data_IF_374222112446
#
_entry.id   IF_374222112446
#
_cell.length_a   1.000
_cell.length_b   1.000
_cell.length_c   1.000
_cell.angle_alpha   90.00
_cell.angle_beta   90.00
_cell.angle_gamma   90.00
#
_symmetry.space_group_name_H-M   'P 1'
#
loop_
_entity.id
_entity.type
_entity.pdbx_description
1 polymer ?
#
# COMPACT_ATOMS: atom_id res chain seq x y z
N UNK A 1 -14.35 10.21 45.38
CA UNK A 1 -14.03 8.69 45.08
C UNK A 1 -14.31 8.53 43.11
N UNK A 2 -14.23 9.44 42.25
CA UNK A 2 -15.03 9.79 41.23
C UNK A 2 -13.42 9.59 39.98
N UNK A 3 -12.53 9.28 40.57
CA UNK A 3 -11.04 9.03 39.47
C UNK A 3 -10.27 7.65 39.47
N UNK A 4 -11.67 6.73 39.66
CA UNK A 4 -11.05 5.04 39.37
C UNK A 4 -11.66 4.17 38.61
N UNK A 5 -13.38 4.99 37.87
CA UNK A 5 -14.38 4.38 37.46
C UNK A 5 -14.33 4.93 35.51
N UNK A 6 -13.38 5.69 35.45
CA UNK A 6 -13.32 6.42 33.95
C UNK A 6 -12.54 5.97 33.39
N UNK A 7 -11.00 4.85 33.54
CA UNK A 7 -10.67 4.41 33.01
C UNK A 7 -10.07 3.02 33.09
N UNK A 8 -11.09 1.94 33.95
CA UNK A 8 -11.35 0.93 33.46
C UNK A 8 -12.79 0.02 33.00
N UNK A 9 -12.76 0.97 31.64
CA UNK A 9 -14.47 0.25 31.38
C UNK A 9 -14.29 -1.47 31.02
N UNK A 10 -15.15 -1.53 31.90
CA UNK A 10 -16.01 -2.79 32.12
C UNK A 10 -15.21 -3.85 31.67
N UNK A 11 -14.59 -5.10 32.89
CA UNK A 11 -14.15 -6.29 32.85
C UNK A 11 -15.00 -7.20 32.22
N UNK A 12 -15.88 -6.95 32.50
CA UNK A 12 -17.10 -8.18 31.90
C UNK A 12 -17.73 -7.74 30.12
N UNK A 13 -17.57 -6.56 29.73
CA UNK A 13 -17.89 -6.11 28.38
C UNK A 13 -16.98 -6.20 27.25
N UNK A 14 -15.26 -6.58 27.72
CA UNK A 14 -14.16 -7.41 27.10
C UNK A 14 -14.63 -9.06 26.68
N UNK A 15 -15.43 -9.66 27.80
CA UNK A 15 -15.63 -10.94 28.25
C UNK A 15 -17.08 -11.22 26.82
N UNK A 16 -17.43 -10.45 26.37
CA UNK A 16 -18.73 -10.21 25.22
C UNK A 16 -18.28 -9.98 23.67
N UNK A 17 -17.01 -9.44 23.82
CA UNK A 17 -16.35 -9.54 22.65
C UNK A 17 -15.59 -10.56 22.69
N UNK A 18 -14.84 -10.95 23.39
CA UNK A 18 -14.47 -12.55 23.17
C UNK A 18 -15.27 -13.90 23.40
N UNK A 19 -16.72 -12.89 23.33
CA UNK A 19 -17.47 -14.12 22.93
C UNK A 19 -17.95 -14.22 20.75
N UNK A 20 -17.75 -13.51 19.94
CA UNK A 20 -17.21 -13.53 18.83
C UNK A 20 -16.36 -14.78 19.01
N UNK A 21 -15.48 -15.20 20.15
CA UNK A 21 -14.07 -16.08 20.45
C UNK A 21 -15.35 -17.38 21.58
N UNK A 22 -16.61 -17.32 21.21
CA UNK A 22 -16.98 -18.71 21.56
C UNK A 22 -17.89 -18.99 20.43
N UNK A 23 -17.90 -19.35 19.14
CA UNK A 23 -17.99 -20.21 18.62
C UNK A 23 -16.58 -21.25 18.83
N UNK A 24 -16.35 -21.70 20.21
CA UNK A 24 -15.28 -22.72 20.85
C UNK A 24 -14.32 -23.20 19.60
N UNK A 25 -13.18 -22.76 19.74
CA UNK A 25 -11.93 -23.37 19.01
C UNK A 25 -12.24 -23.26 17.32
N UNK A 26 -12.71 -23.13 17.19
CA UNK A 26 -13.23 -23.23 15.63
C UNK A 26 -13.57 -21.93 14.41
N UNK A 27 -12.22 -22.07 13.31
CA UNK A 27 -12.40 -21.06 12.57
C UNK A 27 -14.08 -20.49 12.19
N UNK A 28 -14.27 -19.24 12.18
CA UNK A 28 -15.53 -18.86 12.19
C UNK A 28 -15.49 -17.82 10.92
N UNK A 29 -16.11 -19.04 10.22
CA UNK A 29 -16.68 -18.47 8.81
C UNK A 29 -17.31 -17.02 8.92
N UNK A 30 -17.00 -15.89 7.85
CA UNK A 30 -18.03 -15.06 8.27
C UNK A 30 -19.14 -15.47 7.40
N UNK A 31 -20.77 -15.02 7.50
CA UNK A 31 -21.77 -15.75 7.74
C UNK A 31 -22.55 -14.99 6.63
N UNK A 32 -21.89 -15.67 5.10
CA UNK A 32 -21.71 -15.14 3.93
C UNK A 32 -23.32 -15.84 3.82
N UNK A 33 -23.38 -16.80 4.08
CA UNK A 33 -24.90 -18.26 4.13
C UNK A 33 -26.25 -17.76 4.75
N UNK A 34 -25.46 -16.51 5.67
CA UNK A 34 -26.79 -16.33 7.06
C UNK A 34 -27.36 -14.92 5.98
N UNK A 35 -28.54 -15.02 5.62
CA UNK A 35 -29.19 -13.86 5.41
C UNK A 35 -29.38 -12.59 5.78
N UNK A 36 -29.94 -12.98 6.81
CA UNK A 36 -29.84 -11.75 7.79
C UNK A 36 -28.80 -10.85 9.22
N UNK A 37 -27.47 -11.42 8.85
CA UNK A 37 -26.73 -11.36 9.92
C UNK A 37 -26.04 -10.40 9.37
N UNK A 38 -25.86 -9.40 10.54
CA UNK A 38 -25.08 -7.88 10.28
C UNK A 38 -24.71 -7.82 11.48
N UNK A 39 -23.71 -6.75 12.05
CA UNK A 39 -23.02 -6.32 13.35
C UNK A 39 -23.42 -5.07 13.60
N UNK A 40 -24.36 -4.41 14.82
CA UNK A 40 -24.26 -3.28 15.36
C UNK A 40 -23.70 -2.58 15.83
N UNK A 41 -22.53 -3.19 16.53
CA UNK A 41 -21.66 -2.80 17.97
C UNK A 41 -20.34 -2.15 17.40
N UNK A 42 -19.90 -2.31 16.14
CA UNK A 42 -18.94 -1.28 15.48
C UNK A 42 -18.84 0.03 15.54
N UNK A 43 -17.57 0.50 16.31
CA UNK A 43 -17.27 2.00 16.16
C UNK A 43 -16.47 2.90 15.15
N UNK A 44 -16.63 1.74 14.33
CA UNK A 44 -15.31 1.91 13.08
C UNK A 44 -15.73 2.73 12.16
N UNK A 45 -15.11 3.43 11.55
CA UNK A 45 -15.08 4.66 10.40
C UNK A 45 -16.13 3.85 9.17
N UNK A 46 -15.47 2.66 9.01
CA UNK A 46 -16.15 1.50 7.69
C UNK A 46 -17.12 0.97 8.48
N UNK A 47 -18.38 0.64 9.88
CA UNK A 47 -19.01 0.12 10.54
C UNK A 47 -20.47 -0.31 9.48
N UNK A 48 -20.94 0.82 8.61
CA UNK A 48 -21.85 0.70 7.70
C UNK A 48 -21.48 -0.65 6.85
N UNK A 49 -20.56 -1.42 6.40
CA UNK A 49 -20.31 -2.51 5.77
C UNK A 49 -20.86 -3.90 6.42
N UNK A 50 -21.01 -3.70 7.88
CA UNK A 50 -21.31 -4.39 9.02
C UNK A 50 -22.56 -4.14 9.11
N UNK A 51 -23.41 -3.33 9.66
CA UNK A 51 -24.80 -2.88 9.95
C UNK A 51 -25.34 -3.13 8.57
N UNK A 52 -25.19 -2.79 7.16
CA UNK A 52 -25.89 -3.44 6.18
C UNK A 52 -25.24 -4.49 5.45
N UNK A 53 -24.54 -5.67 6.64
CA UNK A 53 -24.07 -6.74 6.10
C UNK A 53 -25.28 -7.82 5.13
N UNK A 54 -26.09 -7.53 5.25
CA UNK A 54 -27.17 -8.15 4.53
C UNK A 54 -27.63 -8.12 3.10
N UNK A 55 -27.43 -7.09 3.03
CA UNK A 55 -27.27 -6.20 1.39
C UNK A 55 -25.93 -6.79 0.43
N UNK A 56 -24.86 -6.96 1.52
CA UNK A 56 -23.33 -7.61 0.57
C UNK A 56 -23.38 -8.89 0.64
N UNK A 57 -24.17 -9.69 1.48
CA UNK A 57 -24.06 -10.91 1.40
C UNK A 57 -24.92 -12.01 0.59
N UNK A 58 -26.41 -10.87 0.25
CA UNK A 58 -27.17 -11.12 -0.68
C UNK A 58 -26.52 -11.04 -2.08
N UNK A 59 -25.48 -9.79 -2.74
CA UNK A 59 -24.81 -9.99 -4.12
C UNK A 59 -24.05 -11.57 -4.33
N UNK A 60 -22.91 -11.60 -2.51
CA UNK A 60 -22.71 -12.56 -2.68
C UNK A 60 -22.87 -13.96 -2.96
N UNK A 61 -24.02 -14.15 -2.31
CA UNK A 61 -24.87 -15.29 -3.40
C UNK A 61 -25.73 -15.91 -4.46
N UNK A 62 -25.91 -14.45 -5.13
CA UNK A 62 -26.12 -13.98 -5.79
C UNK A 62 -24.52 -14.18 -7.34
N UNK A 63 -23.30 -14.45 -6.81
CA UNK A 63 -22.26 -14.92 -7.82
C UNK A 63 -22.39 -16.47 -7.89
N UNK A 64 -22.21 -16.86 -9.25
CA UNK A 64 -21.56 -18.03 -9.78
C UNK A 64 -20.77 -18.61 -8.43
N UNK A 65 -21.26 -20.27 -8.10
CA UNK A 65 -20.53 -21.36 -7.07
C UNK A 65 -18.56 -21.18 -7.00
N UNK A 66 -18.72 -20.90 -8.44
CA UNK A 66 -17.29 -20.70 -8.33
C UNK A 66 -16.28 -19.68 -7.93
N UNK A 67 -17.32 -18.72 -7.66
CA UNK A 67 -16.83 -17.15 -7.16
C UNK A 67 -16.97 -17.32 -5.71
N UNK A 68 -18.23 -17.87 -4.94
CA UNK A 68 -17.99 -18.03 -4.04
C UNK A 68 -17.33 -18.49 -3.11
N UNK A 69 -17.35 -20.10 -3.72
CA UNK A 69 -15.90 -20.99 -2.95
C UNK A 69 -14.69 -20.09 -2.67
N UNK A 70 -14.24 -19.30 -3.90
CA UNK A 70 -12.68 -19.04 -3.99
C UNK A 70 -13.08 -17.86 -2.54
N UNK A 71 -14.04 -16.88 -2.77
CA UNK A 71 -14.22 -15.72 -1.76
C UNK A 71 -14.19 -16.42 -0.32
N UNK A 72 -15.08 -17.22 0.03
CA UNK A 72 -15.75 -18.04 1.19
C UNK A 72 -14.12 -18.74 1.96
N UNK A 73 -13.21 -19.64 0.68
CA UNK A 73 -12.08 -20.12 1.42
C UNK A 73 -11.19 -19.20 1.96
N UNK A 74 -11.08 -18.08 1.07
CA UNK A 74 -10.15 -16.91 1.32
C UNK A 74 -10.73 -16.06 2.74
N UNK A 75 -11.74 -15.98 2.65
CA UNK A 75 -12.24 -15.16 3.99
C UNK A 75 -12.05 -15.80 5.55
N UNK A 76 -12.31 -17.93 5.13
CA UNK A 76 -11.86 -18.49 6.22
C UNK A 76 -10.45 -18.46 6.80
N UNK A 77 -9.77 -18.57 5.93
CA UNK A 77 -8.19 -18.45 6.06
C UNK A 77 -7.75 -17.45 6.76
N UNK A 78 -7.82 -16.05 5.66
CA UNK A 78 -8.06 -14.90 6.70
C UNK A 78 -8.60 -14.47 8.39
N UNK A 79 -9.85 -15.01 8.32
CA UNK A 79 -10.20 -14.87 9.40
C UNK A 79 -9.22 -15.75 11.11
N UNK A 80 -8.90 -17.18 10.26
CA UNK A 80 -8.60 -17.73 11.00
C UNK A 80 -6.69 -17.15 11.31
N UNK A 81 -6.32 -16.82 10.43
CA UNK A 81 -4.75 -16.23 10.57
C UNK A 81 -5.19 -14.58 11.39
N UNK A 82 -6.20 -13.96 11.06
CA UNK A 82 -6.42 -12.61 12.15
C UNK A 82 -6.63 -13.53 13.64
N UNK A 83 -7.33 -14.13 13.73
CA UNK A 83 -7.71 -14.78 15.23
C UNK A 83 -6.14 -15.54 15.94
N UNK A 84 -5.12 -16.11 15.32
CA UNK A 84 -3.72 -16.13 15.35
C UNK A 84 -3.07 -14.94 16.23
N UNK A 85 -3.19 -13.93 15.12
CA UNK A 85 -2.30 -12.60 15.60
C UNK A 85 -2.70 -11.66 16.69
N UNK A 86 -4.29 -12.71 16.59
CA UNK A 86 -5.01 -11.38 18.27
C UNK A 86 -4.32 -11.90 19.58
N UNK A 87 -3.57 -12.67 19.28
CA UNK A 87 -2.94 -13.51 20.29
C UNK A 87 -1.41 -13.53 21.11
N UNK A 88 -0.76 -12.95 19.92
CA UNK A 88 0.68 -12.61 19.73
C UNK A 88 1.14 -11.46 19.35
N UNK A 89 2.17 -10.97 19.41
CA UNK A 89 2.90 -9.63 18.44
C UNK A 89 3.93 -10.41 17.70
N UNK A 90 3.95 -9.40 16.64
CA UNK A 90 5.10 -9.83 15.72
C UNK A 90 6.46 -10.08 16.32
N UNK A 91 6.88 -10.95 16.16
CA UNK A 91 8.15 -11.31 16.69
C UNK A 91 9.40 -11.24 16.04
N UNK A 92 8.87 -11.81 14.76
CA UNK A 92 10.22 -12.71 13.41
C UNK A 92 10.02 -12.15 12.45
N UNK A 93 11.03 -11.34 11.14
CA UNK A 93 10.90 -11.34 10.03
C UNK A 93 9.93 -12.17 9.34
N UNK A 94 9.81 -13.15 9.75
CA UNK A 94 9.06 -14.62 9.10
C UNK A 94 7.51 -14.14 10.11
N UNK A 95 7.08 -14.20 11.03
CA UNK A 95 6.48 -13.67 11.37
C UNK A 95 5.27 -12.60 11.20
N UNK A 96 6.12 -11.77 10.44
CA UNK A 96 6.00 -10.38 10.09
C UNK A 96 5.14 -10.87 8.63
N UNK A 97 6.22 -11.68 7.24
CA UNK A 97 5.62 -12.29 6.20
C UNK A 97 4.12 -13.12 6.39
N UNK A 98 4.02 -14.22 7.13
CA UNK A 98 2.74 -14.84 7.65
C UNK A 98 1.89 -13.72 8.60
N UNK A 99 2.39 -12.74 8.89
CA UNK A 99 1.02 -11.38 9.63
C UNK A 99 -0.01 -11.18 8.00
N UNK A 100 1.51 -10.66 6.81
CA UNK A 100 0.88 -9.81 5.86
C UNK A 100 0.36 -11.08 5.03
N UNK A 101 0.80 -12.23 4.61
CA UNK A 101 0.05 -13.27 3.87
C UNK A 101 -1.53 -13.26 4.59
N UNK A 102 -1.74 -13.39 5.90
CA UNK A 102 -3.02 -13.43 6.58
C UNK A 102 -4.26 -12.38 6.05
N UNK A 103 -3.76 -10.81 6.27
CA UNK A 103 -4.30 -9.95 5.86
C UNK A 103 -4.13 -9.29 4.18
N UNK A 104 -3.23 -10.10 3.74
CA UNK A 104 -3.27 -9.08 2.37
C UNK A 104 -2.88 -9.98 1.44
N UNK A 105 -1.76 -10.97 1.80
CA UNK A 105 -1.14 -11.94 0.76
C UNK A 105 -2.32 -12.95 -0.01
N UNK A 106 -3.11 -13.24 0.91
CA UNK A 106 -4.41 -14.33 0.54
C UNK A 106 -5.18 -13.82 -0.21
N UNK A 107 -5.53 -12.30 0.13
CA UNK A 107 -6.61 -11.00 -1.12
C UNK A 107 -6.06 -11.26 -2.40
N UNK A 108 -4.99 -11.48 -2.38
CA UNK A 108 -3.87 -11.46 -3.75
C UNK A 108 -4.12 -12.78 -4.18
N UNK A 109 -3.94 -13.74 -3.61
CA UNK A 109 -3.91 -14.87 -4.15
C UNK A 109 -5.61 -15.34 -4.83
N UNK A 110 -6.51 -14.78 -3.77
CA UNK A 110 -7.61 -15.04 -3.99
C UNK A 110 -8.27 -14.35 -5.63
N UNK A 111 -7.56 -13.22 -5.64
CA UNK A 111 -8.04 -12.38 -6.92
C UNK A 111 -7.59 -12.88 -7.78
N UNK A 112 -6.02 -13.38 -7.73
CA UNK A 112 -5.26 -14.34 -8.89
C UNK A 112 -6.45 -15.65 -9.56
N UNK A 113 -6.96 -16.54 -8.13
CA UNK A 113 -7.65 -17.38 -8.75
C UNK A 113 -9.18 -16.84 -9.11
N UNK A 114 -9.57 -15.76 -8.75
CA UNK A 114 -10.88 -14.99 -9.83
C UNK A 114 -10.64 -14.69 -11.07
N UNK A 115 -9.22 -14.37 -11.43
CA UNK A 115 -9.03 -14.41 -12.62
C UNK A 115 -8.57 -14.98 -13.55
N UNK A 116 -8.21 -16.50 -12.97
CA UNK A 116 -8.42 -17.47 -14.10
C UNK A 116 -9.38 -18.38 -13.81
N UNK A 117 -10.28 -18.40 -12.73
CA UNK A 117 -11.77 -19.14 -12.81
C UNK A 117 -12.37 -18.23 -13.56
N UNK A 118 -12.12 -17.09 -13.81
CA UNK A 118 -12.99 -15.76 -15.03
C UNK A 118 -12.43 -16.27 -16.43
N UNK A 119 -12.00 -17.34 -16.61
CA UNK A 119 -11.11 -17.46 -17.82
C UNK A 119 -10.80 -16.10 -18.45
N UNK A 120 -10.43 -15.01 -17.68
CA UNK A 120 -9.51 -13.42 -17.38
C UNK A 120 -8.08 -13.65 -18.09
N UNK A 121 -7.86 -14.80 -17.23
CA UNK A 121 -6.27 -14.96 -17.05
C UNK A 121 -5.54 -16.37 -16.99
N UNK A 122 -4.63 -16.74 -17.62
CA UNK A 122 -4.10 -18.15 -17.67
C UNK A 122 -4.57 -18.87 -16.59
N UNK A 123 -4.73 -20.05 -16.02
CA UNK A 123 -4.90 -21.26 -14.68
C UNK A 123 -3.73 -20.95 -13.84
N UNK A 124 -2.39 -20.88 -14.59
CA UNK A 124 -1.35 -20.34 -13.83
C UNK A 124 -1.25 -19.63 -12.95
N UNK A 125 -1.58 -18.71 -13.34
CA UNK A 125 -1.92 -17.13 -12.43
C UNK A 125 -2.66 -17.42 -11.27
N UNK A 126 -4.11 -18.24 -11.36
CA UNK A 126 -4.44 -18.70 -9.48
C UNK A 126 -4.01 -19.75 -9.14
N UNK A 127 -2.81 -20.47 -9.82
CA UNK A 127 -2.35 -21.63 -9.34
C UNK A 127 -0.90 -21.17 -8.67
N UNK A 128 -0.06 -20.38 -9.33
CA UNK A 128 1.12 -19.86 -8.74
C UNK A 128 0.98 -18.82 -7.43
N UNK A 129 0.60 -19.54 -6.25
CA UNK A 129 0.47 -18.80 -4.29
C UNK A 129 1.42 -18.06 -4.28
N UNK A 130 2.50 -18.77 -4.70
CA UNK A 130 3.68 -17.81 -4.33
C UNK A 130 4.07 -16.30 -4.66
N UNK A 131 4.25 -16.36 -5.85
CA UNK A 131 4.12 -14.80 -6.37
C UNK A 131 2.66 -14.02 -6.50
N UNK A 132 1.89 -14.78 -6.03
CA UNK A 132 0.65 -13.84 -6.14
C UNK A 132 0.17 -13.48 -4.19
N UNK A 133 0.99 -14.22 -3.58
CA UNK A 133 1.39 -13.66 -2.16
C UNK A 133 2.55 -12.19 -1.95
N UNK A 134 3.48 -12.45 -2.60
CA UNK A 134 4.45 -11.57 -2.82
C UNK A 134 4.09 -10.05 -3.49
N UNK A 135 2.49 -10.38 -3.90
CA UNK A 135 2.24 -9.29 -4.86
C UNK A 135 1.28 -8.72 -3.37
N UNK A 136 0.77 -9.08 -2.87
CA UNK A 136 -0.30 -8.53 -1.55
C UNK A 136 1.07 -8.10 -0.51
N UNK A 137 1.78 -8.74 0.30
CA UNK A 137 2.88 -8.68 1.22
C UNK A 137 3.62 -7.53 0.58
N UNK A 138 4.38 -7.23 -0.48
CA UNK A 138 4.96 -6.08 -0.76
C UNK A 138 3.83 -4.80 -0.73
N UNK A 139 2.82 -4.91 -0.97
CA UNK A 139 1.99 -3.65 -0.94
C UNK A 139 1.26 -3.30 0.94
N UNK A 140 1.17 -4.41 1.59
CA UNK A 140 1.11 -4.31 3.40
C UNK A 140 2.61 -3.91 3.92
N UNK A 141 3.52 -4.57 3.64
CA UNK A 141 4.76 -4.09 4.10
C UNK A 141 4.75 -2.77 4.07
N UNK A 142 4.84 -2.12 3.04
CA UNK A 142 4.51 -0.65 2.31
C UNK A 142 3.50 0.21 3.42
N UNK A 143 2.75 -0.15 3.30
CA UNK A 143 1.46 0.43 4.32
C UNK A 143 1.87 0.32 5.80
N UNK A 144 2.21 -0.84 6.15
CA UNK A 144 2.72 -0.70 7.77
C UNK A 144 4.20 -0.23 8.14
N UNK A 145 5.05 0.18 7.61
CA UNK A 145 6.04 1.01 6.99
C UNK A 145 5.78 2.03 7.11
N UNK A 146 4.85 3.32 6.51
CA UNK A 146 4.55 4.16 6.17
C UNK A 146 3.10 4.66 7.36
N UNK A 147 2.75 3.71 7.91
CA UNK A 147 1.78 4.07 8.75
C UNK A 147 2.29 4.04 10.34
N UNK A 148 3.59 3.62 10.75
CA UNK A 148 3.86 3.57 12.28
C UNK A 148 3.58 4.56 13.06
N UNK A 149 3.34 6.01 12.72
CA UNK A 149 2.80 6.89 13.78
C UNK A 149 1.45 6.56 13.91
N UNK A 150 0.51 6.47 13.01
CA UNK A 150 -0.61 6.14 13.16
C UNK A 150 -0.93 4.64 14.28
N UNK A 151 -0.57 3.71 13.83
CA UNK A 151 -0.47 2.44 14.92
C UNK A 151 0.24 3.17 15.82
N UNK A 152 1.13 3.92 15.99
CA UNK A 152 1.46 3.98 17.45
C UNK A 152 0.47 4.29 18.65
N UNK A 153 -0.24 5.45 17.65
CA UNK A 153 -1.24 6.33 18.41
C UNK A 153 -2.68 5.92 18.42
N UNK A 154 -2.64 4.80 17.88
CA UNK A 154 -4.32 3.63 18.02
C UNK A 154 -3.44 2.28 18.94
N UNK A 155 -2.28 2.37 19.21
CA UNK A 155 -1.63 1.12 20.17
C UNK A 155 -1.26 0.00 19.59
N UNK A 156 -1.16 0.20 17.81
CA UNK A 156 -0.71 -1.23 17.42
C UNK A 156 0.57 -0.96 16.87
N UNK A 157 0.64 -2.52 16.92
CA UNK A 157 2.78 -2.42 16.87
C UNK A 157 2.78 -3.78 15.78
N UNK A 158 2.84 -3.64 14.80
CA UNK A 158 3.40 -4.19 13.35
C UNK A 158 4.84 -5.09 13.19
N UNK A 159 5.13 -3.70 13.60
CA UNK A 159 6.97 -3.69 12.97
C UNK A 159 7.65 -4.93 13.54
N UNK A 160 8.52 -6.21 12.84
CA UNK A 160 8.94 -7.02 13.88
C UNK A 160 10.19 -7.21 14.88
N UNK A 161 9.74 -7.55 15.71
CA UNK A 161 10.59 -7.27 17.36
C UNK A 161 12.21 -7.26 16.83
N UNK A 162 12.24 -8.49 16.53
CA UNK A 162 13.86 -9.06 16.08
C UNK A 162 14.33 -7.97 14.93
N UNK A 163 13.55 -6.79 14.28
CA UNK A 163 14.23 -5.45 13.60
C UNK A 163 14.05 -4.70 14.80
N UNK A 164 13.22 -3.93 15.26
CA UNK A 164 13.35 -3.00 15.98
C UNK A 164 13.99 -3.22 17.41
N UNK A 165 14.08 -3.90 18.35
CA UNK A 165 14.53 -4.04 19.40
C UNK A 165 16.26 -3.80 19.88
N UNK A 166 16.54 -4.19 17.99
CA UNK A 166 18.17 -3.45 17.90
C UNK A 166 18.16 -2.25 17.99
N UNK A 167 17.18 -1.24 17.68
CA UNK A 167 16.81 0.11 17.46
C UNK A 167 16.78 0.88 18.89
N UNK A 168 15.67 -0.16 19.58
CA UNK A 168 15.11 0.77 20.46
C UNK A 168 14.62 -0.40 21.86
N UNK A 169 14.18 0.06 23.10
CA UNK A 169 13.92 -0.96 24.24
C UNK A 169 12.38 -1.12 24.15
N UNK A 170 11.76 -0.24 23.45
CA UNK A 170 10.05 -0.72 22.96
C UNK A 170 10.41 -0.14 21.48
N UNK A 171 9.07 -0.35 20.79
CA UNK A 171 8.77 0.09 19.40
C UNK A 171 7.87 1.30 19.25
N UNK A 172 7.38 2.26 20.15
CA UNK A 172 7.12 3.49 20.34
C UNK A 172 7.97 4.49 20.67
N UNK A 173 9.41 4.29 21.43
CA UNK A 173 10.48 4.95 21.58
C UNK A 173 10.82 5.27 19.67
N UNK A 174 10.92 4.66 18.86
CA UNK A 174 11.44 5.00 17.40
C UNK A 174 10.56 6.55 17.83
N UNK A 175 9.54 7.00 17.96
CA UNK A 175 8.62 8.06 17.67
C UNK A 175 9.29 9.45 18.84
N UNK A 176 10.37 8.94 19.45
CA UNK A 176 10.69 9.83 20.64
C UNK A 176 11.92 10.65 19.72
N UNK A 177 11.86 12.15 19.92
CA UNK A 177 12.98 13.28 19.09
C UNK A 177 14.31 12.46 19.31
N UNK A 178 14.77 12.19 20.02
CA UNK A 178 15.98 11.77 20.86
C UNK A 178 16.56 10.27 20.05
N UNK A 179 15.23 9.90 19.49
CA UNK A 179 16.07 8.30 18.90
C UNK A 179 15.69 8.42 17.33
N UNK A 180 15.41 9.70 17.06
CA UNK A 180 14.76 9.75 15.34
C UNK A 180 15.93 9.11 14.11
N UNK A 181 17.30 8.80 14.45
CA UNK A 181 18.29 8.79 13.70
C UNK A 181 18.83 7.02 13.74
N UNK A 182 18.66 6.67 14.84
CA UNK A 182 18.21 5.11 15.22
C UNK A 182 16.77 4.54 14.42
N UNK A 183 16.07 5.23 14.34
CA UNK A 183 14.16 5.23 14.07
C UNK A 183 14.45 5.13 12.97
N UNK A 184 14.66 6.08 11.68
CA UNK A 184 15.28 5.89 10.46
C UNK A 184 15.88 5.19 10.36
N UNK A 185 17.28 4.11 10.83
CA UNK A 185 18.10 3.42 10.44
C UNK A 185 16.90 1.90 10.29
N UNK A 186 16.40 1.68 11.52
CA UNK A 186 15.45 0.38 11.56
C UNK A 186 14.68 0.80 10.59
N UNK A 187 14.09 1.71 10.29
CA UNK A 187 12.84 2.03 8.64
C UNK A 187 13.72 1.37 7.45
N UNK A 188 15.04 2.23 7.47
CA UNK A 188 15.43 1.80 6.32
C UNK A 188 15.73 0.05 6.33
N UNK A 189 16.00 -0.66 7.08
CA UNK A 189 16.31 -1.96 7.02
C UNK A 189 14.56 -2.75 6.98
N UNK A 190 14.00 -2.54 7.50
CA UNK A 190 12.37 -2.98 7.00
C UNK A 190 11.77 -2.44 5.48
N UNK A 191 12.16 -1.02 5.13
CA UNK A 191 12.05 -0.83 3.84
C UNK A 191 12.68 -1.90 2.42
N UNK A 192 13.88 -1.81 2.93
CA UNK A 192 15.09 -3.27 2.31
C UNK A 192 14.18 -4.65 2.20
N UNK A 193 13.81 -5.18 3.55
CA UNK A 193 12.86 -6.55 3.59
C UNK A 193 11.75 -5.98 2.67
N UNK A 194 11.32 -5.02 2.63
CA UNK A 194 10.23 -5.15 1.50
C UNK A 194 10.56 -5.01 -0.09
N UNK A 195 11.41 -4.71 -0.24
CA UNK A 195 11.83 -4.06 -1.76
C UNK A 195 12.13 -5.85 -2.04
N UNK A 196 12.38 -7.01 -1.28
CA UNK A 196 12.87 -8.29 -1.92
C UNK A 196 11.32 -8.90 -2.49
N UNK A 197 10.46 -8.09 -2.40
CA UNK A 197 9.34 -8.54 -3.00
C UNK A 197 9.14 -8.79 -4.58
N UNK A 198 10.36 -7.24 -5.26
CA UNK A 198 9.95 -6.48 -6.20
C UNK A 198 10.04 -7.40 -7.47
N UNK A 199 10.83 -8.72 -7.23
CA UNK A 199 11.43 -9.58 -8.79
C UNK A 199 10.00 -10.51 -9.11
N UNK A 200 9.23 -10.95 -7.72
CA UNK A 200 8.24 -11.63 -7.88
C UNK A 200 6.90 -10.79 -8.43
N UNK A 201 6.82 -9.67 -8.18
CA UNK A 201 5.84 -8.24 -8.49
C UNK A 201 5.68 -8.55 -10.10
N UNK A 202 7.28 -8.13 -10.45
CA UNK A 202 7.39 -8.03 -12.04
C UNK A 202 7.58 -9.41 -12.91
N UNK A 203 7.63 -10.43 -12.14
CA UNK A 203 7.56 -11.67 -12.55
C UNK A 203 5.60 -11.71 -12.59
N UNK A 204 5.11 -11.88 -11.91
CA UNK A 204 3.60 -11.50 -11.98
C UNK A 204 2.76 -10.97 -12.60
N UNK A 205 3.41 -9.79 -12.70
CA UNK A 205 2.54 -8.65 -13.66
C UNK A 205 3.26 -8.96 -15.03
N UNK A 206 4.09 -9.60 -15.43
CA UNK A 206 4.49 -10.24 -16.72
C UNK A 206 3.45 -11.41 -17.50
N UNK A 207 2.90 -11.86 -16.69
CA UNK A 207 2.25 -12.79 -16.66
C UNK A 207 0.72 -12.27 -16.99
N UNK A 208 0.02 -11.63 -16.84
CA UNK A 208 -0.78 -10.76 -17.39
C UNK A 208 -1.42 -10.17 -18.36
N UNK A 209 -2.21 -10.95 -19.03
CA UNK A 209 -2.89 -10.68 -20.54
C UNK A 209 -3.67 -9.48 -20.69
N UNK A 210 -5.07 -9.39 -20.27
CA UNK A 210 -5.96 -9.06 -19.76
C UNK A 210 -5.90 -7.73 -19.15
N UNK A 211 -5.89 -6.51 -19.92
CA UNK A 211 -4.83 -5.23 -19.68
C UNK A 211 -6.30 -4.34 -19.06
N UNK A 212 -7.59 -5.19 -18.13
CA UNK A 212 -8.13 -4.38 -17.33
C UNK A 212 -7.34 -4.76 -15.69
N UNK A 213 -7.20 -6.59 -16.29
CA UNK A 213 -6.82 -6.93 -14.80
C UNK A 213 -5.34 -6.43 -14.65
N UNK A 214 -4.41 -6.31 -15.76
CA UNK A 214 -2.82 -5.59 -15.73
C UNK A 214 -3.12 -4.30 -14.83
N UNK A 215 -3.90 -3.29 -15.25
CA UNK A 215 -4.08 -2.15 -14.56
C UNK A 215 -4.26 -2.12 -13.38
N UNK A 216 -5.58 -2.90 -12.92
CA UNK A 216 -5.79 -3.46 -11.56
C UNK A 216 -4.84 -3.63 -10.99
N UNK A 217 -4.06 -4.88 -10.76
CA UNK A 217 -2.79 -5.70 -10.21
C UNK A 217 -1.59 -4.47 -10.17
N UNK A 218 -1.47 -3.72 -11.57
CA UNK A 218 -0.11 -3.17 -11.62
C UNK A 218 -0.14 -1.71 -10.48
N UNK A 219 -1.38 -0.60 -11.16
CA UNK A 219 -1.17 0.63 -10.13
C UNK A 219 -0.75 0.60 -8.36
N UNK A 220 -1.38 -0.49 -7.81
CA UNK A 220 -0.97 -0.78 -6.35
C UNK A 220 0.06 -0.68 -6.04
N UNK A 221 0.90 -1.65 -7.20
CA UNK A 221 2.11 -1.77 -6.93
C UNK A 221 3.03 -0.69 -6.90
N UNK A 222 2.66 -0.02 -8.03
CA UNK A 222 3.51 1.31 -8.10
C UNK A 222 3.41 2.14 -7.30
N UNK A 223 2.45 1.98 -6.69
CA UNK A 223 1.99 3.56 -5.54
C UNK A 223 3.04 3.10 -4.59
N UNK A 224 2.51 1.57 -3.77
CA UNK A 224 3.78 0.87 -2.76
C UNK A 224 5.36 1.37 -3.10
N UNK A 225 5.68 1.14 -4.51
CA UNK A 225 7.70 0.98 -4.53
C UNK A 225 7.71 2.84 -4.35
N UNK A 226 6.53 3.55 -5.14
CA UNK A 226 6.56 5.18 -4.65
C UNK A 226 6.60 5.43 -3.19
N UNK A 227 5.52 5.09 -2.26
CA UNK A 227 5.62 5.18 -0.73
C UNK A 227 6.71 5.16 -0.06
N UNK A 228 7.31 3.84 -0.62
CA UNK A 228 8.61 3.30 -0.04
C UNK A 228 9.82 3.79 -0.34
N UNK A 229 9.67 4.54 -1.56
CA UNK A 229 10.67 5.91 -1.76
C UNK A 229 10.67 6.59 -1.17
N UNK A 230 9.22 7.33 -0.79
CA UNK A 230 8.89 8.62 0.28
C UNK A 230 9.50 8.26 1.35
N UNK A 231 9.36 7.28 2.04
CA UNK A 231 9.39 6.93 3.33
C UNK A 231 11.25 6.63 3.15
N UNK A 232 11.85 5.99 2.77
CA UNK A 232 13.22 5.73 2.80
C UNK A 232 13.86 6.98 3.01
N UNK A 233 14.75 6.83 4.33
CA UNK A 233 15.53 7.99 5.05
C UNK A 233 14.76 8.88 5.44
N UNK A 234 13.64 9.12 5.46
CA UNK A 234 12.80 10.33 6.00
C UNK A 234 12.15 10.18 7.30
N UNK A 235 12.79 11.02 8.41
CA UNK A 235 12.32 11.30 9.47
C UNK A 235 10.60 11.53 9.72
N UNK A 236 10.20 12.02 8.94
CA UNK A 236 8.75 12.81 8.87
C UNK A 236 7.56 11.18 8.89
N UNK A 237 8.05 10.13 8.66
CA UNK A 237 7.62 8.79 9.11
C UNK A 237 7.47 8.60 10.74
N UNK A 238 8.20 9.47 11.38
CA UNK A 238 7.85 9.31 13.27
C UNK A 238 7.30 10.39 13.54
N UNK A 239 7.14 11.55 12.60
CA UNK A 239 6.62 12.43 12.92
C UNK A 239 5.51 13.31 12.81
N UNK A 240 4.56 12.44 11.73
CA UNK A 240 3.42 12.83 11.04
C UNK A 240 3.11 11.84 9.64
N UNK A 241 2.45 12.39 9.11
CA UNK A 241 1.73 11.93 7.91
C UNK A 241 2.63 11.67 6.80
N UNK A 242 2.97 10.75 5.87
CA UNK A 242 3.98 10.54 4.85
C UNK A 242 2.91 10.02 3.60
N UNK A 243 2.87 10.81 2.86
CA UNK A 243 1.81 10.37 2.13
C UNK A 243 2.31 10.75 0.33
N UNK A 244 2.30 9.99 -0.45
CA UNK A 244 2.37 10.24 -1.97
C UNK A 244 0.93 11.16 -2.30
N UNK A 245 1.55 12.22 -3.16
CA UNK A 245 0.47 13.66 -3.39
C UNK A 245 -0.56 12.88 -4.54
N UNK A 246 -1.72 13.46 -4.03
CA UNK A 246 -2.80 12.82 -4.94
C UNK A 246 -2.16 13.01 -6.37
N UNK A 247 -1.63 14.04 -7.25
CA UNK A 247 -1.30 14.33 -8.61
C UNK A 247 -0.57 13.47 -9.22
N UNK A 248 0.93 12.85 -8.16
CA UNK A 248 1.53 12.03 -8.42
C UNK A 248 1.06 10.35 -8.68
N UNK A 249 0.19 10.25 -7.45
CA UNK A 249 -0.58 8.76 -7.40
C UNK A 249 -1.60 8.92 -9.12
N UNK A 250 -2.44 10.12 -9.36
CA UNK A 250 -2.57 10.16 -11.00
C UNK A 250 -2.22 9.44 -12.37
N UNK A 251 -0.53 10.34 -11.84
CA UNK A 251 0.08 10.24 -13.23
C UNK A 251 0.64 8.53 -12.89
N UNK A 252 0.90 7.83 -11.52
CA UNK A 252 1.10 6.52 -11.52
C UNK A 252 0.04 5.74 -12.28
N UNK A 253 -1.53 5.97 -11.60
CA UNK A 253 -2.38 4.88 -12.24
C UNK A 253 -2.52 4.96 -13.84
N UNK A 254 -2.33 6.49 -14.24
CA UNK A 254 -2.47 6.98 -16.00
C UNK A 254 -0.85 6.64 -16.36
N UNK A 255 0.40 6.09 -15.84
CA UNK A 255 1.03 5.29 -16.46
C UNK A 255 1.29 3.83 -16.03
N UNK A 256 1.27 3.06 -15.41
CA UNK A 256 1.16 1.97 -15.24
C UNK A 256 0.08 0.94 -15.71
N UNK A 257 0.16 1.22 -17.43
CA UNK A 257 -0.67 0.77 -18.05
C UNK A 257 0.18 -0.87 -18.64
N UNK A 258 1.83 -0.93 -18.96
CA UNK A 258 2.05 -1.95 -19.43
C UNK A 258 3.33 -2.46 -18.43
N UNK A 259 4.34 -3.81 -18.74
CA UNK A 259 5.15 -4.25 -18.25
C UNK A 259 6.70 -3.66 -18.10
N UNK A 260 6.35 -2.55 -19.78
CA UNK A 260 7.59 -2.17 -19.59
C UNK A 260 7.74 -0.75 -18.68
N UNK A 261 6.50 0.15 -18.87
CA UNK A 261 5.94 1.23 -18.53
C UNK A 261 6.36 0.72 -16.15
N UNK A 262 5.64 -0.50 -15.97
CA UNK A 262 6.17 -0.77 -14.56
C UNK A 262 7.74 -0.46 -14.49
N UNK A 263 8.22 -1.58 -15.55
CA UNK A 263 9.64 -1.63 -14.88
C UNK A 263 10.38 -0.49 -14.59
N UNK A 264 9.88 0.74 -15.59
CA UNK A 264 10.64 2.25 -15.72
C UNK A 264 10.24 2.65 -14.22
N UNK A 265 8.98 3.13 -13.87
CA UNK A 265 8.80 3.33 -12.82
C UNK A 265 9.27 2.79 -11.35
N UNK A 266 9.54 1.51 -11.72
CA UNK A 266 9.97 0.84 -10.64
C UNK A 266 11.43 0.57 -10.35
N UNK A 267 12.22 1.04 -11.57
CA UNK A 267 13.91 1.75 -11.79
C UNK A 267 13.81 2.53 -11.06
N UNK A 268 12.83 3.78 -11.70
CA UNK A 268 13.04 4.95 -11.10
C UNK A 268 13.02 5.72 -9.77
N UNK A 269 11.57 4.83 -9.12
CA UNK A 269 12.15 4.99 -7.41
C UNK A 269 13.03 4.27 -6.69
N UNK A 270 13.51 3.07 -7.26
CA UNK A 270 14.21 2.05 -6.79
C UNK A 270 15.66 2.99 -6.44
N UNK A 271 16.27 3.70 -7.82
CA UNK A 271 17.01 4.64 -8.39
C UNK A 271 17.15 6.04 -7.21
N UNK A 272 15.92 6.52 -7.17
CA UNK A 272 15.36 7.22 -5.94
C UNK A 272 16.14 6.75 -4.51
N UNK A 273 15.74 5.53 -4.31
CA UNK A 273 16.24 4.96 -3.11
C UNK A 273 17.46 4.81 -2.95
N UNK A 274 18.19 4.52 -4.09
CA UNK A 274 19.73 4.63 -3.88
C UNK A 274 20.81 5.84 -4.15
N UNK A 275 20.08 6.86 -4.38
CA UNK A 275 20.50 8.08 -4.08
C UNK A 275 20.35 8.81 -2.73
N UNK A 276 19.39 8.70 -1.55
CA UNK A 276 19.51 8.95 -0.38
C UNK A 276 19.82 8.06 0.52
N UNK A 277 20.74 6.38 0.32
CA UNK A 277 21.53 5.79 0.87
C UNK A 277 22.60 6.85 1.49
N UNK A 278 22.16 6.92 3.24
CA UNK A 278 23.64 7.73 3.96
C UNK A 278 24.50 6.46 3.90
N UNK A 279 26.01 7.14 3.97
CA UNK A 279 27.40 6.58 4.11
C UNK A 279 26.96 5.82 5.33
N UNK A 280 26.65 6.00 6.30
CA UNK A 280 26.78 5.95 7.56
C UNK A 280 25.79 5.11 8.45
N UNK A 281 24.88 4.69 7.38
CA UNK A 281 23.32 3.56 6.98
C UNK A 281 24.12 1.89 7.46
N UNK A 282 24.09 1.18 8.67
CA UNK A 282 24.23 0.01 8.75
C UNK A 282 23.85 -0.77 7.60
N UNK A 283 22.76 -0.72 6.71
CA UNK A 283 22.05 -1.27 5.99
C UNK A 283 22.58 -1.19 4.63
N UNK A 284 23.51 0.05 4.42
CA UNK A 284 24.06 0.69 3.12
C UNK A 284 24.29 -0.21 1.86
N UNK A 285 25.23 -1.13 2.70
CA UNK A 285 25.86 -2.83 1.40
C UNK A 285 24.75 -3.61 1.06
N UNK A 286 24.05 -3.88 1.82
CA UNK A 286 22.47 -4.34 1.84
C UNK A 286 21.93 -4.01 1.03
N UNK A 287 21.25 -2.85 0.92
CA UNK A 287 20.35 -1.86 -0.15
C UNK A 287 21.08 -1.77 -1.13
N UNK A 288 21.96 -1.63 -1.00
CA UNK A 288 22.83 -0.94 -2.57
C UNK A 288 22.75 -2.27 -3.77
N UNK A 289 23.08 -3.55 -3.00
CA UNK A 289 23.30 -4.49 -3.69
C UNK A 289 21.63 -5.58 -4.04
N UNK A 290 20.80 -4.72 -3.19
CA UNK A 290 19.15 -5.51 -3.72
C UNK A 290 19.04 -4.55 -4.64
N UNK A 291 19.31 -3.16 -4.71
CA UNK A 291 18.97 -2.10 -5.74
C UNK A 291 19.73 -2.38 -6.84
N UNK A 292 20.56 -2.90 -7.02
CA UNK A 292 21.43 -2.94 -8.04
C UNK A 292 20.77 -4.52 -8.74
N UNK A 293 20.63 -5.36 -7.97
CA UNK A 293 19.67 -6.34 -8.47
C UNK A 293 18.53 -6.15 -8.77
N UNK A 294 17.67 -5.26 -8.37
CA UNK A 294 15.94 -4.98 -9.03
C UNK A 294 16.85 -4.02 -10.08
N UNK A 295 17.39 -3.15 -9.96
CA UNK A 295 17.70 -2.35 -11.79
C UNK A 295 18.23 -3.56 -12.44
N UNK A 296 19.00 -4.34 -12.79
CA UNK A 296 18.83 -5.43 -13.43
C UNK A 296 18.14 -6.13 -13.90
N UNK A 297 17.25 -6.20 -13.03
CA UNK A 297 16.09 -6.99 -13.56
C UNK A 297 14.90 -6.26 -14.00
N UNK A 298 14.98 -4.96 -13.97
CA UNK A 298 14.15 -4.14 -14.70
C UNK A 298 14.99 -4.11 -16.16
N UNK A 299 16.24 -3.38 -16.37
CA UNK A 299 16.84 -2.82 -17.61
C UNK A 299 18.40 -3.72 -17.78
N UNK A 300 18.01 -5.23 -17.94
CA UNK A 300 19.64 -5.80 -18.01
C UNK A 300 20.94 -5.54 -18.67
N UNK A 301 20.26 -4.75 -19.68
CA UNK A 301 21.28 -4.26 -20.82
C UNK A 301 21.37 -2.49 -20.68
N UNK A 302 20.88 -1.59 -19.46
CA UNK A 302 21.07 -0.33 -18.90
C UNK A 302 20.44 0.55 -19.91
N UNK A 303 19.24 0.69 -20.83
CA UNK A 303 18.59 0.94 -21.93
C UNK A 303 17.42 1.66 -21.02
N UNK A 304 17.46 2.67 -20.04
CA UNK A 304 16.16 3.25 -19.33
C UNK A 304 16.42 4.54 -20.49
N UNK A 305 14.99 4.68 -21.02
CA UNK A 305 14.44 5.73 -21.74
C UNK A 305 14.30 6.76 -20.51
N UNK A 306 14.87 7.32 -20.34
CA UNK A 306 14.27 8.55 -19.86
C UNK A 306 13.26 9.70 -20.00
N UNK A 307 12.21 9.12 -19.44
CA UNK A 307 11.38 10.46 -19.47
C UNK A 307 11.91 11.30 -18.84
N UNK A 308 11.95 12.25 -20.07
CA UNK A 308 11.99 13.64 -19.78
C UNK A 308 10.67 14.05 -19.22
N UNK A 309 10.52 14.31 -17.77
CA UNK A 309 10.20 15.11 -16.80
C UNK A 309 9.89 16.23 -17.37
N UNK A 310 9.25 17.08 -18.83
CA UNK A 310 8.89 18.53 -18.80
C UNK A 310 8.38 18.80 -16.68
N UNK A 311 9.41 19.72 -16.20
CA UNK A 311 9.06 19.93 -14.65
C UNK A 311 7.68 20.19 -15.28
N UNK A 312 6.56 20.26 -14.11
CA UNK A 312 5.28 21.17 -14.03
C UNK A 312 5.28 22.87 -13.95
N UNK A 313 6.66 23.11 -13.34
CA UNK A 313 7.02 25.01 -14.08
C UNK A 313 7.26 24.79 -15.19
N UNK A 314 7.70 23.93 -16.14
CA UNK A 314 7.59 24.71 -17.94
C UNK A 314 6.61 24.73 -18.06
N UNK A 315 5.68 23.58 -17.50
CA UNK A 315 3.93 23.67 -17.86
C UNK A 315 3.60 25.06 -17.41
N UNK A 316 3.92 25.68 -16.77
CA UNK A 316 2.91 26.49 -15.80
C UNK A 316 3.78 27.76 -15.90
N UNK A 317 4.81 27.79 -16.15
CA UNK A 317 5.50 29.25 -16.82
C UNK A 317 5.11 29.29 -18.79
N UNK A 318 4.66 28.24 -19.40
CA UNK A 318 4.56 28.00 -20.54
C UNK A 318 2.86 28.68 -20.79
N UNK A 319 1.68 28.34 -19.85
CA UNK A 319 1.07 28.81 -19.53
C UNK A 319 0.63 30.18 -19.19
N UNK A 320 2.02 30.54 -18.05
CA UNK A 320 1.95 32.50 -17.84
C UNK A 320 2.50 32.88 -18.86
N UNK A 321 3.08 32.39 -19.27
CA UNK A 321 3.89 33.45 -20.85
C UNK A 321 2.44 33.23 -22.06
N UNK A 322 2.00 31.97 -22.36
CA UNK A 322 0.90 32.31 -22.97
C UNK A 322 -0.21 33.25 -22.54
N UNK A 323 -0.58 33.22 -21.37
CA UNK A 323 -1.52 34.11 -20.61
C UNK A 323 -1.08 35.73 -21.04
N UNK A 324 0.25 36.08 -20.58
CA UNK A 324 0.88 37.29 -20.28
C UNK A 324 0.60 37.93 -22.01
N UNK A 325 1.09 36.83 -23.08
CA UNK A 325 1.40 37.09 -24.31
C UNK A 325 -0.38 37.48 -24.96
N UNK A 326 -1.39 36.71 -24.81
CA UNK A 326 -2.83 37.41 -24.82
C UNK A 326 -3.01 38.27 -24.31
N UNK A 327 -3.04 38.62 -23.06
CA UNK A 327 -3.19 39.98 -22.51
C UNK A 327 -2.24 41.23 -23.23
N UNK A 328 -1.05 40.97 -24.03
CA UNK A 328 -0.40 41.60 -24.62
C UNK A 328 -0.81 42.22 -25.79
N UNK A 329 -1.60 40.61 -26.53
CA UNK A 329 -2.30 41.25 -27.99
C UNK A 329 -3.12 41.33 -27.90
N UNK A 330 -4.12 41.59 -26.87
CA UNK A 330 -5.60 42.75 -26.60
C UNK A 330 -5.47 43.67 -26.41
N UNK A 331 -4.84 44.18 -25.45
CA UNK A 331 -4.09 45.87 -25.05
C UNK A 331 -3.70 46.67 -26.54
N UNK A 332 -2.62 45.50 -27.01
CA UNK A 332 -2.63 46.42 -28.82
C UNK A 332 -4.02 46.14 -29.79
N UNK A 333 -4.49 45.25 -30.03
CA UNK A 333 -5.72 45.16 -30.94
C UNK A 333 -6.70 46.37 -30.07
N UNK A 334 -7.05 46.73 -28.77
CA UNK A 334 -7.64 47.54 -27.98
C UNK A 334 -7.02 49.52 -28.47
N UNK A 335 -5.63 49.35 -28.25
CA UNK A 335 -5.17 50.68 -28.64
C UNK A 335 -5.05 50.73 -30.44
N UNK A 336 -4.64 49.59 -31.03
CA UNK A 336 -4.75 50.00 -32.50
C UNK A 336 -6.68 50.47 -32.89
N UNK A 337 -7.88 49.92 -31.95
CA UNK A 337 -9.34 50.36 -32.76
C UNK A 337 -8.93 51.45 -32.11
N UNK A 338 -8.48 51.96 -30.91
CA UNK A 338 -8.59 53.66 -30.31
C UNK A 338 -7.82 54.62 -31.05
N UNK A 339 -7.12 54.08 -31.85
CA UNK A 339 -5.92 55.04 -32.65
C UNK A 339 -6.90 55.40 -34.22
N UNK A 340 -7.53 54.30 -34.53
CA UNK A 340 -8.31 53.88 -35.54
C UNK A 340 -9.78 55.01 -35.50
N UNK A 341 -10.30 54.92 -34.38
CA UNK A 341 -11.23 55.84 -34.14
C UNK A 341 -11.30 57.18 -33.76
N UNK A 342 -9.62 57.52 -33.64
CA UNK A 342 -9.47 59.06 -33.47
C UNK A 342 -9.01 59.88 -34.92
N UNK A 343 -8.70 59.15 -36.14
CA UNK A 343 -8.71 59.47 -37.26
C UNK A 343 -9.76 59.50 -38.30
N UNK A 344 -11.00 59.15 -37.74
CA UNK A 344 -12.36 59.32 -38.39
C UNK A 344 -12.91 60.50 -37.53
#
# INVERSE_FOLDING_TARGET
>A
MERVGRWLGRPREIYNLLRFKMGGGAAVMPPLDQPDWRYMESKEKYKQVLEDFPTISLEFRNLAKVYRDVIADICHKMGAGMAEFLQKKVESLQEWDKYCHYVVGLVSIGLSRLFSVLELEDPIIGQDTELANSMGVFIEKAIIIRDYLEDQLAGREFWPREVWSRYAKKLSDLAKPENIDVAVQCMNELIINALHHIPDVLTYLSRLKTQSVFNFCAIPQVMAIATLATCYNNKQVFRGVVKIRKGQAVTLMMDATNIQAVKSIMYQYVEEIYRKIPSTDLSSNKTQQTIVSIQTLCFPNGTVVSRNRYSPIYLSCAMLLAALSWQYLSAMSEALEDVQAKEN
#
